data_IF_716998661366
#
_entry.id   IF_716998661366
#
_cell.length_a   1.000
_cell.length_b   1.000
_cell.length_c   1.000
_cell.angle_alpha   90.00
_cell.angle_beta   90.00
_cell.angle_gamma   90.00
#
_symmetry.space_group_name_H-M   'P 1'
#
loop_
_entity.id
_entity.type
_entity.pdbx_description
1 polymer ?
#
# COMPACT_ATOMS: atom_id res chain seq x y z
N UNK A 1 -2.75 10.73 1.63
CA UNK A 1 -2.23 9.94 2.03
C UNK A 1 -0.87 9.80 2.50
N UNK A 2 -0.40 9.39 3.69
CA UNK A 2 0.88 9.42 3.99
C UNK A 2 1.26 7.80 3.76
N UNK A 3 2.02 7.38 3.07
CA UNK A 3 2.69 6.19 2.66
C UNK A 3 1.68 5.53 1.16
N UNK A 4 2.78 4.72 0.00
CA UNK A 4 2.23 4.42 -0.73
C UNK A 4 2.34 2.90 -0.47
N UNK A 5 2.22 2.04 0.73
CA UNK A 5 1.51 0.56 1.22
C UNK A 5 0.76 0.06 0.84
N UNK A 6 0.63 -0.75 0.84
CA UNK A 6 -0.87 -1.78 0.93
C UNK A 6 -1.89 -1.09 1.46
N UNK A 7 -1.94 -0.58 2.74
CA UNK A 7 -3.02 0.06 3.55
C UNK A 7 -3.41 1.42 2.90
N UNK A 8 -2.13 2.31 2.47
CA UNK A 8 -2.18 3.43 1.53
C UNK A 8 -3.34 3.18 0.27
N UNK A 9 -2.73 2.35 -0.08
CA UNK A 9 -3.58 2.40 -1.74
C UNK A 9 -4.62 2.11 -1.82
N UNK A 10 -4.77 0.47 -0.70
CA UNK A 10 -6.32 0.33 -0.47
C UNK A 10 -7.16 1.04 -0.20
N UNK A 11 -6.98 2.31 0.99
CA UNK A 11 -7.23 3.11 1.62
C UNK A 11 -8.03 4.33 0.11
N UNK A 12 -7.08 4.55 -0.48
CA UNK A 12 -6.61 5.56 -1.69
C UNK A 12 -7.60 4.80 -2.27
N UNK A 13 -7.96 3.72 -3.16
CA UNK A 13 -8.94 2.91 -3.72
C UNK A 13 -10.21 3.47 -3.28
N UNK A 14 -10.57 2.82 -2.09
CA UNK A 14 -11.96 2.80 -1.49
C UNK A 14 -12.49 4.24 -1.44
N UNK A 15 -11.42 5.17 -0.83
CA UNK A 15 -11.81 6.29 -0.67
C UNK A 15 -12.33 7.03 -1.60
N UNK A 16 -12.00 6.72 -3.24
CA UNK A 16 -12.20 7.14 -5.04
C UNK A 16 -13.86 6.23 -5.22
N UNK A 17 -13.49 5.43 -4.79
CA UNK A 17 -14.79 4.31 -4.60
C UNK A 17 -16.11 4.94 -4.50
N UNK A 18 -16.05 5.35 -3.22
CA UNK A 18 -17.05 5.74 -2.33
C UNK A 18 -17.23 7.17 -2.48
N UNK A 19 -16.44 8.00 -2.76
CA UNK A 19 -16.72 9.25 -3.33
C UNK A 19 -16.10 9.42 -4.58
N UNK A 20 -16.87 9.28 -5.72
CA UNK A 20 -16.40 9.29 -6.90
C UNK A 20 -16.56 11.11 -7.06
N UNK A 21 -15.04 11.52 -7.95
CA UNK A 21 -15.26 12.92 -8.42
C UNK A 21 -15.02 14.16 -7.34
N UNK A 22 -15.36 13.88 -6.10
CA UNK A 22 -15.65 14.83 -5.27
C UNK A 22 -13.96 14.84 -4.28
N UNK A 23 -13.33 14.11 -4.30
CA UNK A 23 -12.09 14.27 -3.66
C UNK A 23 -11.13 14.29 -4.42
N UNK A 24 -9.87 15.03 -4.49
CA UNK A 24 -8.64 15.09 -4.57
C UNK A 24 -7.57 14.09 -3.71
N UNK A 25 -6.74 13.52 -4.13
CA UNK A 25 -6.21 12.27 -3.73
C UNK A 25 -4.65 12.55 -3.81
N UNK A 26 -3.83 13.18 -2.87
CA UNK A 26 -2.74 12.34 -3.41
C UNK A 26 -1.97 11.71 -2.21
N UNK A 27 -0.92 10.84 -2.93
CA UNK A 27 -0.24 9.83 -2.59
C UNK A 27 1.49 10.40 -1.91
N UNK A 28 1.68 10.73 -0.64
CA UNK A 28 3.03 10.43 -0.59
C UNK A 28 4.07 9.42 0.23
N UNK A 29 4.89 9.07 -0.49
CA UNK A 29 5.91 7.88 0.27
C UNK A 29 7.03 8.69 0.41
N UNK A 30 7.81 8.64 1.43
CA UNK A 30 9.69 8.50 1.22
C UNK A 30 10.06 7.77 0.27
N UNK A 31 10.04 6.53 0.05
CA UNK A 31 10.66 5.85 -0.81
C UNK A 31 10.46 5.82 -2.36
N UNK A 32 11.74 5.54 -3.55
CA UNK A 32 11.24 5.66 -4.34
C UNK A 32 10.67 5.05 -5.34
N UNK A 33 10.00 4.72 -4.48
CA UNK A 33 8.36 3.75 -5.03
C UNK A 33 7.15 2.92 -4.31
N UNK A 34 6.58 2.48 -5.03
CA UNK A 34 5.16 1.92 -4.35
C UNK A 34 5.10 0.51 -3.88
N UNK A 35 4.93 0.35 -2.66
CA UNK A 35 4.56 -1.18 -2.21
C UNK A 35 5.25 -1.10 -0.46
N UNK A 36 6.18 -0.50 0.19
CA UNK A 36 6.90 -0.49 0.93
C UNK A 36 6.93 -1.98 1.75
N UNK A 37 6.70 -2.78 2.50
CA UNK A 37 7.03 -4.06 2.81
C UNK A 37 6.17 -5.46 1.86
N UNK A 38 5.40 -4.60 0.93
CA UNK A 38 5.23 -5.67 -0.27
C UNK A 38 6.42 -4.67 -1.42
N UNK A 39 7.45 -4.50 -1.52
CA UNK A 39 8.18 -4.24 -2.37
C UNK A 39 8.93 -5.36 -3.10
N UNK A 40 8.99 -5.14 -4.49
CA UNK A 40 9.54 -5.98 -5.53
C UNK A 40 11.03 -5.52 -6.24
N UNK A 41 12.08 -5.79 -5.69
CA UNK A 41 13.36 -5.45 -6.43
C UNK A 41 13.40 -6.04 -7.92
N UNK A 42 14.35 -5.41 -8.74
CA UNK A 42 14.25 -5.90 -9.92
C UNK A 42 16.14 -6.02 -10.46
N UNK A 43 16.28 -6.83 -10.77
CA UNK A 43 17.95 -6.68 -11.53
C UNK A 43 18.00 -5.75 -12.41
N UNK A 44 19.31 -4.88 -11.93
CA UNK A 44 19.93 -3.57 -13.01
C UNK A 44 20.19 -4.42 -14.48
N UNK A 45 20.45 -5.70 -14.41
CA UNK A 45 20.90 -6.49 -15.71
C UNK A 45 19.48 -6.64 -16.67
N UNK A 46 18.41 -7.25 -16.12
CA UNK A 46 17.44 -8.07 -16.53
C UNK A 46 16.25 -7.08 -15.58
N UNK A 47 15.47 -6.09 -16.24
CA UNK A 47 14.29 -5.81 -15.74
C UNK A 47 13.20 -6.89 -15.45
N UNK A 48 13.09 -8.17 -15.88
CA UNK A 48 12.07 -9.14 -15.63
C UNK A 48 12.39 -9.44 -14.60
N UNK A 49 13.76 -10.02 -14.09
CA UNK A 49 14.17 -10.76 -12.81
C UNK A 49 14.23 -9.74 -11.89
N UNK A 50 13.10 -10.24 -11.37
CA UNK A 50 12.50 -9.93 -9.89
C UNK A 50 12.52 -10.34 -8.85
N UNK A 51 12.57 -9.84 -7.55
CA UNK A 51 12.27 -10.80 -6.33
C UNK A 51 11.58 -9.61 -5.21
N UNK A 52 10.81 -10.87 -4.89
CA UNK A 52 9.78 -10.16 -3.48
C UNK A 52 11.17 -10.09 -2.14
N UNK A 53 11.00 -8.96 -2.01
CA UNK A 53 12.14 -8.22 -0.75
C UNK A 53 11.32 -8.73 0.52
N UNK A 54 9.73 -8.63 0.56
CA UNK A 54 9.06 -8.22 1.76
C UNK A 54 7.89 -9.82 1.90
N UNK A 55 6.87 -9.08 1.24
CA UNK A 55 5.58 -10.20 1.74
C UNK A 55 5.71 -10.89 0.87
N UNK A 56 5.88 -12.45 0.38
CA UNK A 56 6.35 -13.34 -0.44
C UNK A 56 5.12 -14.06 -1.23
N UNK A 57 4.34 -14.52 0.16
CA UNK A 57 2.41 -14.96 -0.60
C UNK A 57 1.94 -14.41 0.47
N UNK A 58 0.24 -14.42 -0.24
CA UNK A 58 -0.57 -13.96 0.65
C UNK A 58 -1.37 -15.78 1.14
N UNK A 59 -1.78 -15.42 2.26
CA UNK A 59 -2.48 -16.65 2.84
C UNK A 59 -3.75 -16.16 3.30
N UNK A 60 -5.09 -16.79 2.85
CA UNK A 60 -6.40 -16.10 2.91
C UNK A 60 -6.78 -17.55 3.71
N UNK A 61 -7.27 -17.07 5.41
CA UNK A 61 -8.00 -17.94 6.42
C UNK A 61 -9.25 -18.16 5.51
N UNK A 62 -10.30 -19.27 6.07
CA UNK A 62 -11.90 -19.39 5.49
C UNK A 62 -12.55 -18.09 5.61
N UNK A 63 -12.36 -17.53 7.02
CA UNK A 63 -12.96 -16.31 7.44
C UNK A 63 -12.35 -15.46 6.50
N UNK A 64 -11.41 -14.61 6.02
CA UNK A 64 -11.08 -13.67 5.19
C UNK A 64 -10.69 -13.80 3.90
N UNK A 65 -11.00 -15.22 3.42
CA UNK A 65 -11.37 -15.43 2.06
C UNK A 65 -13.20 -15.35 1.76
N UNK A 66 -14.16 -15.35 2.71
CA UNK A 66 -15.43 -14.97 2.93
C UNK A 66 -15.44 -13.00 2.66
N UNK A 67 -14.73 -13.23 3.90
CA UNK A 67 -15.31 -11.58 4.70
C UNK A 67 -14.68 -10.69 3.37
N UNK A 68 -13.65 -10.72 2.65
CA UNK A 68 -12.71 -10.24 1.87
C UNK A 68 -13.04 -10.52 0.09
N UNK A 69 -13.95 -11.18 0.08
CA UNK A 69 -14.31 -11.92 -1.66
C UNK A 69 -14.35 -10.85 -2.21
N UNK A 70 -14.80 -9.46 -2.60
CA UNK A 70 -14.37 -9.01 -3.28
C UNK A 70 -12.83 -8.58 -3.79
N UNK A 71 -12.15 -8.44 -2.69
CA UNK A 71 -10.52 -8.00 -3.01
C UNK A 71 -9.92 -9.16 -4.12
N UNK A 72 -10.36 -10.34 -2.87
CA UNK A 72 -9.77 -11.72 -4.08
C UNK A 72 -10.15 -12.00 -5.40
N UNK A 73 -11.23 -11.51 -5.48
CA UNK A 73 -11.92 -11.96 -7.12
C UNK A 73 -11.70 -11.07 -7.85
N UNK A 74 -11.39 -9.87 -7.59
CA UNK A 74 -10.91 -8.57 -7.95
C UNK A 74 -9.06 -8.70 -8.65
N UNK A 75 -8.82 -9.47 -7.84
CA UNK A 75 -7.29 -9.14 -8.10
C UNK A 75 -6.68 -10.64 -8.96
N UNK A 76 -7.26 -11.78 -8.53
CA UNK A 76 -7.48 -13.46 -9.45
C UNK A 76 -8.00 -12.58 -10.71
N UNK A 77 -9.03 -12.26 -10.95
CA UNK A 77 -9.73 -11.87 -12.31
C UNK A 77 -8.53 -10.81 -13.14
N UNK A 78 -7.65 -9.93 -12.49
CA UNK A 78 -6.59 -8.96 -12.98
C UNK A 78 -5.69 -9.88 -13.11
N UNK A 79 -5.19 -11.17 -12.90
CA UNK A 79 -4.67 -12.20 -12.79
C UNK A 79 -3.09 -11.19 -11.73
N UNK A 80 -3.65 -10.40 -11.10
CA UNK A 80 -2.47 -9.74 -9.87
C UNK A 80 -1.66 -11.02 -8.97
N UNK A 81 -3.60 -11.78 -8.24
CA UNK A 81 -2.72 -13.06 -7.79
C UNK A 81 -3.39 -14.19 -8.67
N UNK A 82 -2.42 -15.53 -8.38
CA UNK A 82 -2.71 -16.80 -8.37
C UNK A 82 -2.69 -17.78 -7.71
N UNK A 83 -3.30 -18.47 -7.38
CA UNK A 83 -3.13 -19.82 -6.53
C UNK A 83 -1.61 -20.38 -6.62
N UNK A 84 -1.02 -20.45 -5.26
CA UNK A 84 0.01 -20.81 -5.13
C UNK A 84 0.28 -22.57 -4.86
N UNK A 85 0.70 -23.09 -6.33
CA UNK A 85 0.85 -24.63 -6.42
C UNK A 85 2.24 -25.05 -6.05
N UNK A 86 3.05 -24.34 -6.26
CA UNK A 86 4.55 -24.89 -5.67
C UNK A 86 4.51 -25.28 -4.43
N UNK A 87 5.40 -26.35 -4.42
CA UNK A 87 5.53 -26.45 -2.81
C UNK A 87 6.44 -26.13 -1.98
N UNK A 88 6.29 -25.05 -1.25
CA UNK A 88 7.33 -24.67 0.00
C UNK A 88 7.39 -25.54 1.25
N UNK A 89 9.00 -25.69 1.43
CA UNK A 89 8.93 -26.50 2.61
C UNK A 89 8.48 -25.80 3.95
N UNK A 90 8.07 -26.87 4.84
CA UNK A 90 7.61 -26.00 6.11
C UNK A 90 6.41 -25.58 6.25
N UNK A 91 6.04 -25.78 5.43
CA UNK A 91 4.70 -24.61 4.83
C UNK A 91 3.35 -25.10 5.86
N UNK A 92 3.39 -25.09 6.79
CA UNK A 92 2.15 -25.36 7.98
C UNK A 92 0.83 -25.23 7.42
N UNK A 93 -0.03 -25.66 6.98
CA UNK A 93 -1.34 -25.51 7.21
C UNK A 93 -2.15 -26.26 8.05
N UNK A 94 -2.29 -25.20 8.34
CA UNK A 94 -2.74 -25.24 10.40
C UNK A 94 -4.44 -25.50 10.32
N UNK A 95 -4.97 -25.10 9.14
CA UNK A 95 -6.35 -25.09 9.20
C UNK A 95 -6.81 -25.08 7.59
N UNK A 96 -8.08 -26.08 7.89
CA UNK A 96 -8.24 -26.46 6.68
C UNK A 96 -9.04 -25.66 5.93
N UNK A 97 -8.69 -25.34 4.17
CA UNK A 97 -9.69 -24.27 3.62
C UNK A 97 -8.47 -23.39 3.46
N UNK A 98 -7.50 -23.09 3.84
CA UNK A 98 -6.74 -22.13 3.69
C UNK A 98 -5.86 -22.12 2.32
N UNK A 99 -6.19 -20.98 1.91
CA UNK A 99 -5.89 -20.60 0.71
C UNK A 99 -4.42 -19.74 0.29
N UNK A 100 -3.53 -20.22 -0.73
CA UNK A 100 -2.65 -19.60 -0.64
C UNK A 100 -2.24 -19.00 -1.98
N UNK A 101 -1.27 -17.94 -2.41
CA UNK A 101 -1.82 -17.21 -3.17
C UNK A 101 -0.48 -16.32 -3.45
N UNK A 102 -0.01 -16.58 -4.96
CA UNK A 102 1.54 -15.20 -5.74
C UNK A 102 0.85 -14.46 -6.03
N UNK A 103 1.81 -13.80 -6.89
CA UNK A 103 2.13 -12.47 -7.61
C UNK A 103 3.03 -12.42 -8.44
N UNK A 104 2.35 -13.25 -9.86
CA UNK A 104 3.38 -13.30 -11.23
C UNK A 104 4.27 -12.48 -11.37
N UNK A 105 3.69 -10.88 -10.58
CA UNK A 105 4.69 -9.58 -11.46
C UNK A 105 5.00 -9.10 -10.29
N UNK A 106 5.17 -9.68 -8.84
CA UNK A 106 5.60 -9.86 -7.85
C UNK A 106 4.97 -8.76 -7.08
N UNK A 107 4.90 -8.85 -5.63
CA UNK A 107 4.13 -8.21 -4.53
C UNK A 107 3.58 -7.28 -4.79
N UNK A 108 4.62 -6.21 -5.01
CA UNK A 108 4.23 -4.57 -4.99
C UNK A 108 3.19 -4.34 -6.26
N UNK A 109 2.75 -5.16 -7.00
CA UNK A 109 2.18 -5.04 -8.28
C UNK A 109 0.39 -4.96 -7.53
N UNK A 110 -0.10 -5.53 -6.09
CA UNK A 110 -1.42 -5.24 -5.87
C UNK A 110 -1.21 -3.37 -5.36
N UNK A 111 -0.15 -3.20 -4.41
CA UNK A 111 0.09 -1.87 -3.91
C UNK A 111 -0.14 -1.12 -5.55
N UNK A 112 0.33 -1.42 -6.39
CA UNK A 112 0.25 -0.38 -7.87
C UNK A 112 -0.83 -0.41 -8.67
N UNK A 113 -1.93 -1.82 -8.45
CA UNK A 113 -3.01 -1.65 -9.07
C UNK A 113 -3.78 -0.83 -8.36
N UNK A 114 -3.76 -0.95 -6.90
CA UNK A 114 -4.99 -0.15 -5.75
C UNK A 114 -4.39 1.67 -6.00
N UNK A 115 -3.06 1.74 -6.41
CA UNK A 115 -2.96 3.06 -6.71
C UNK A 115 -3.59 3.53 -8.07
N UNK A 116 -3.02 2.73 -8.84
CA UNK A 116 -4.20 3.19 -9.95
C UNK A 116 -5.40 3.27 -10.04
N UNK A 117 -6.16 2.23 -9.43
CA UNK A 117 -7.47 2.38 -9.41
C UNK A 117 -7.85 3.46 -9.25
N UNK A 118 -7.52 4.08 -7.97
CA UNK A 118 -7.51 5.15 -6.86
C UNK A 118 -7.71 6.26 -7.73
N UNK A 119 -6.93 6.44 -8.81
CA UNK A 119 -6.46 7.86 -10.09
C UNK A 119 -5.58 8.68 -8.74
N UNK A 120 -5.06 8.41 -8.02
CA UNK A 120 -4.37 9.36 -7.24
C UNK A 120 -3.41 9.77 -7.74
N UNK A 121 -2.42 11.16 -7.36
CA UNK A 121 -1.50 11.49 -7.42
C UNK A 121 -0.59 10.70 -6.84
N UNK A 122 0.36 10.47 -7.39
CA UNK A 122 1.59 9.50 -6.36
C UNK A 122 2.75 10.10 -6.58
N UNK A 123 3.11 10.71 -5.21
CA UNK A 123 4.54 11.41 -4.98
C UNK A 123 5.49 10.87 -4.34
N UNK A 124 6.77 10.27 -5.07
CA UNK A 124 7.83 9.97 -4.46
C UNK A 124 8.93 10.61 -3.60
N UNK A 125 9.52 10.08 -3.38
CA UNK A 125 10.72 10.45 -2.42
C UNK A 125 10.44 12.14 -1.74
N UNK A 126 9.02 11.87 -1.16
CA UNK A 126 8.35 12.74 -0.30
C UNK A 126 8.21 12.31 1.32
N UNK A 127 9.57 12.55 2.01
CA UNK A 127 9.24 12.33 3.41
C UNK A 127 8.60 13.19 4.21
N UNK A 128 7.61 13.22 5.12
CA UNK A 128 6.58 13.76 6.21
C UNK A 128 7.53 14.04 7.01
N UNK A 129 7.91 15.49 7.69
CA UNK A 129 8.79 15.37 9.07
C UNK A 129 7.64 16.09 9.81
N UNK A 130 6.50 17.05 9.79
CA UNK A 130 5.87 17.88 10.26
C UNK A 130 4.32 17.96 9.74
N UNK A 131 3.72 17.69 10.60
CA UNK A 131 2.41 18.01 10.70
C UNK A 131 1.87 19.08 11.78
N UNK A 132 0.84 19.82 11.15
CA UNK A 132 0.37 20.78 11.61
C UNK A 132 -0.99 21.31 11.66
N UNK A 133 -1.99 21.58 12.73
CA UNK A 133 -3.52 21.79 12.54
C UNK A 133 -3.68 23.34 12.26
N UNK A 134 -3.99 23.82 10.91
CA UNK A 134 -4.26 24.97 10.87
C UNK A 134 -6.04 25.44 11.07
N UNK A 135 -6.33 25.48 12.20
CA UNK A 135 -7.89 25.69 11.58
C UNK A 135 -8.96 24.03 11.41
N UNK A 136 -9.43 24.54 10.07
CA UNK A 136 -10.16 23.15 9.62
C UNK A 136 -9.04 22.50 8.51
N UNK A 137 -8.00 22.48 8.57
CA UNK A 137 -7.22 21.81 7.87
C UNK A 137 -5.62 21.36 8.51
N UNK A 138 -5.05 21.05 7.49
CA UNK A 138 -3.90 20.57 7.88
C UNK A 138 -2.43 20.95 7.21
N UNK A 139 -1.43 21.40 7.78
CA UNK A 139 -0.38 21.95 7.06
C UNK A 139 0.17 21.06 6.98
N UNK A 140 0.93 20.39 6.06
CA UNK A 140 2.30 18.93 6.18
C UNK A 140 2.91 19.63 5.15
N UNK A 141 4.43 19.35 5.76
CA UNK A 141 5.60 19.24 5.77
C UNK A 141 6.89 17.97 5.06
N UNK A 142 6.95 18.06 3.95
CA UNK A 142 8.23 17.31 3.86
C UNK A 142 9.73 17.85 3.65
N UNK A 143 10.24 16.83 4.20
CA UNK A 143 11.97 17.11 4.44
C UNK A 143 12.85 18.09 3.18
N UNK A 144 12.87 19.14 3.31
CA UNK A 144 13.78 19.77 2.19
C UNK A 144 12.65 20.61 0.97
N UNK A 145 11.29 20.35 1.24
CA UNK A 145 10.11 20.85 0.20
C UNK A 145 9.71 22.40 1.50
N UNK A 146 8.95 22.79 0.42
CA UNK A 146 7.67 23.45 0.81
C UNK A 146 6.87 23.30 1.40
N UNK A 147 5.48 23.88 2.50
CA UNK A 147 4.68 23.02 2.75
C UNK A 147 2.98 23.09 1.61
N UNK A 148 2.33 21.95 2.17
CA UNK A 148 1.22 21.94 1.73
C UNK A 148 -0.02 21.80 2.42
N UNK A 149 -1.34 22.00 2.08
CA UNK A 149 -2.66 22.34 2.70
C UNK A 149 -3.99 20.92 2.23
N UNK A 150 -3.63 20.46 3.29
CA UNK A 150 -4.76 18.94 3.05
C UNK A 150 -6.16 19.24 3.93
N UNK A 151 -7.15 19.00 3.64
CA UNK A 151 -8.39 18.91 4.17
C UNK A 151 -8.80 17.67 5.61
N UNK A 152 -7.57 16.98 5.31
CA UNK A 152 -7.41 15.69 5.65
C UNK A 152 -6.34 14.94 5.55
N UNK A 153 -5.52 14.46 6.73
CA UNK A 153 -4.41 13.39 6.49
C UNK A 153 -4.25 12.24 6.76
N UNK A 154 -4.52 10.81 6.23
CA UNK A 154 -4.41 9.70 6.90
C UNK A 154 -2.76 9.07 6.10
N UNK A 155 -2.53 8.73 8.06
CA UNK A 155 -0.89 8.39 8.31
C UNK A 155 -0.84 6.61 8.07
N UNK A 156 -0.63 6.17 7.39
CA UNK A 156 -0.45 4.81 7.26
C UNK A 156 1.49 3.89 7.12
N UNK A 157 1.84 4.71 7.66
CA UNK A 157 3.16 4.03 7.89
C UNK A 157 3.46 3.44 9.57
N UNK A 158 4.29 2.95 9.79
CA UNK A 158 4.20 1.54 11.15
C UNK A 158 4.46 3.13 12.42
N UNK A 159 4.00 2.66 12.97
CA UNK A 159 4.03 3.08 14.60
C UNK A 159 5.53 3.94 14.51
N UNK A 160 6.58 3.06 14.61
CA UNK A 160 7.84 4.07 15.10
C UNK A 160 8.32 5.07 14.43
N UNK A 161 7.40 5.10 12.91
CA UNK A 161 7.64 6.56 12.40
C UNK A 161 6.53 7.21 12.43
N UNK A 162 5.50 6.73 13.05
CA UNK A 162 4.57 8.36 13.57
C UNK A 162 4.71 8.70 14.07
N UNK A 163 5.75 7.87 15.75
CA UNK A 163 6.28 8.92 16.81
C UNK A 163 7.79 9.63 16.29
N UNK A 164 8.00 9.74 15.12
CA UNK A 164 9.10 10.78 15.19
C UNK A 164 8.88 11.71 13.86
N UNK A 165 7.48 11.92 13.69
CA UNK A 165 6.36 13.12 13.23
C UNK A 165 6.69 14.12 14.20
N UNK A 166 6.95 15.34 13.95
CA UNK A 166 6.72 16.26 14.40
C UNK A 166 5.64 17.67 14.39
N UNK A 167 5.37 18.31 15.06
CA UNK A 167 4.18 19.41 15.03
C UNK A 167 3.30 18.73 16.11
N UNK A 168 1.60 18.35 15.72
CA UNK A 168 0.43 18.99 16.23
C UNK A 168 -0.11 17.15 16.39
N UNK A 169 0.23 16.32 15.72
CA UNK A 169 0.12 15.39 15.60
C UNK A 169 0.58 14.48 16.89
N UNK A 170 -0.40 14.19 17.77
CA UNK A 170 0.06 13.44 19.04
C UNK A 170 1.19 12.44 18.65
N UNK A 171 2.51 12.29 19.24
CA UNK A 171 3.05 11.11 19.63
C UNK A 171 2.75 10.44 20.74
#
# INVERSE_FOLDING_TARGET
MVGAGLTGSVCACLLRREMPNKVSIVVWDKARGAGGRMSTSRSPSDPNCTADLGAQYITATPYYAKTHRSFYDELLAHGILKPLVAPVEGMLMKEEGLRNFVTPRGSSSIVKHYLRESGAEVCFDHHITHIYQKGASWEVQRKGGEAEHFDAVVLTMPTPQLLQLQGDVPS
#
